data_IF_385856693082
#
_entry.id   IF_385856693082
#
_cell.length_a   1.000
_cell.length_b   1.000
_cell.length_c   1.000
_cell.angle_alpha   90.00
_cell.angle_beta   90.00
_cell.angle_gamma   90.00
#
_symmetry.space_group_name_H-M   'P 1'
#
loop_
_entity.id
_entity.type
_entity.pdbx_description
1 polymer ?
#
# COMPACT_ATOMS: atom_id res chain seq x y z
N UNK A 1 -11.14 -18.80 -12.88
CA UNK A 1 -11.96 -18.84 -11.51
C UNK A 1 -12.74 -19.45 -11.08
N UNK A 2 -12.43 -20.58 -10.48
CA UNK A 2 -13.32 -21.35 -10.05
C UNK A 2 -14.51 -21.51 -9.19
N UNK A 3 -16.06 -21.76 -9.87
CA UNK A 3 -16.95 -21.39 -9.03
C UNK A 3 -16.58 -22.19 -7.53
N UNK A 4 -16.56 -21.60 -6.76
CA UNK A 4 -16.14 -22.80 -5.48
C UNK A 4 -18.34 -23.50 -5.33
N UNK A 5 -18.53 -24.54 -5.80
CA UNK A 5 -19.73 -25.68 -5.61
C UNK A 5 -19.84 -25.35 -3.98
N UNK A 6 -20.65 -24.27 -3.49
CA UNK A 6 -21.24 -24.49 -2.26
C UNK A 6 -21.64 -22.74 -1.81
N UNK A 7 -21.15 -21.81 -2.33
CA UNK A 7 -21.77 -20.07 -2.12
C UNK A 7 -23.23 -20.21 -1.58
N UNK A 8 -23.68 -19.86 -1.13
CA UNK A 8 -24.97 -19.22 -0.98
C UNK A 8 -25.33 -18.27 -1.50
N UNK A 9 -25.97 -17.45 -2.12
CA UNK A 9 -26.31 -16.22 -2.88
C UNK A 9 -25.96 -15.10 -2.56
N UNK A 10 -26.13 -15.14 -0.81
CA UNK A 10 -25.60 -13.93 0.07
C UNK A 10 -24.31 -13.77 -0.16
N UNK A 11 -23.47 -15.27 0.21
CA UNK A 11 -22.30 -15.01 0.39
C UNK A 11 -21.66 -14.73 -0.81
N UNK A 12 -21.74 -14.91 -2.13
CA UNK A 12 -21.50 -14.42 -3.44
C UNK A 12 -21.51 -12.85 -3.78
N UNK A 13 -22.69 -12.51 -2.86
CA UNK A 13 -23.06 -10.85 -3.10
C UNK A 13 -22.02 -10.26 -1.90
N UNK A 14 -21.77 -10.73 -0.82
CA UNK A 14 -20.79 -10.06 0.11
C UNK A 14 -19.26 -9.83 -0.24
N UNK A 15 -18.99 -11.35 -1.56
CA UNK A 15 -17.94 -11.42 -1.90
C UNK A 15 -17.80 -10.26 -2.64
N UNK A 16 -18.54 -10.21 -3.56
CA UNK A 16 -18.27 -9.39 -4.62
C UNK A 16 -18.12 -7.90 -4.24
N UNK A 17 -18.94 -7.43 -3.40
CA UNK A 17 -18.61 -6.54 -2.36
C UNK A 17 -17.84 -6.14 -2.13
N UNK A 18 -17.19 -6.91 -1.09
CA UNK A 18 -16.08 -6.96 -0.38
C UNK A 18 -15.00 -6.81 -1.50
N UNK A 19 -14.36 -7.82 -2.60
CA UNK A 19 -13.78 -7.40 -3.59
C UNK A 19 -13.71 -6.23 -4.46
N UNK A 20 -14.95 -5.39 -4.54
CA UNK A 20 -15.62 -4.46 -4.97
C UNK A 20 -14.51 -2.99 -4.42
N UNK A 21 -14.98 -3.52 -3.06
CA UNK A 21 -14.40 -2.24 -1.85
C UNK A 21 -12.99 -2.10 -1.91
N UNK A 22 -12.19 -3.69 -1.44
CA UNK A 22 -10.87 -3.87 -1.99
C UNK A 22 -10.03 -3.15 -2.82
N UNK A 23 -10.81 -3.26 -4.25
CA UNK A 23 -10.10 -2.93 -5.35
C UNK A 23 -9.82 -1.42 -5.79
N UNK A 24 -11.49 -0.85 -4.98
CA UNK A 24 -11.14 0.45 -4.89
C UNK A 24 -10.14 0.99 -3.93
N UNK A 25 -10.19 0.48 -2.34
CA UNK A 25 -9.24 0.80 -1.57
C UNK A 25 -7.55 0.84 -2.09
N UNK A 26 -6.99 -0.29 -3.01
CA UNK A 26 -5.87 -0.56 -3.84
C UNK A 26 -5.77 0.44 -4.95
N UNK A 27 -6.68 1.08 -5.60
CA UNK A 27 -6.59 2.16 -6.35
C UNK A 27 -6.05 3.24 -5.59
N UNK A 28 -6.96 3.88 -4.61
CA UNK A 28 -6.26 4.95 -4.14
C UNK A 28 -5.04 4.60 -3.51
N UNK A 29 -4.43 3.38 -2.86
CA UNK A 29 -2.97 3.64 -2.47
C UNK A 29 -2.33 3.89 -3.53
N UNK A 30 -2.31 3.05 -4.77
CA UNK A 30 -1.84 3.06 -5.90
C UNK A 30 -1.95 4.47 -6.53
N UNK A 31 -2.73 5.17 -6.41
CA UNK A 31 -2.44 6.50 -6.91
C UNK A 31 -2.08 8.09 -6.34
N UNK A 32 -2.15 7.55 -5.00
CA UNK A 32 -1.95 8.01 -3.65
C UNK A 32 -0.23 8.22 -3.69
N UNK A 33 0.63 6.85 -4.06
CA UNK A 33 1.85 6.66 -3.54
C UNK A 33 1.94 7.00 -5.21
N UNK A 34 1.63 7.57 -6.11
CA UNK A 34 1.90 7.83 -7.43
C UNK A 34 2.66 6.76 -8.38
N UNK A 35 2.39 5.19 -8.16
CA UNK A 35 2.75 3.94 -8.38
C UNK A 35 2.59 4.11 -9.78
N UNK A 36 1.39 5.01 -10.37
CA UNK A 36 1.48 5.06 -12.06
C UNK A 36 2.78 5.72 -12.40
N UNK A 37 3.32 6.69 -12.18
CA UNK A 37 4.72 6.70 -12.56
C UNK A 37 5.57 6.41 -13.22
N UNK A 38 6.10 5.36 -12.69
CA UNK A 38 6.85 3.64 -13.02
C UNK A 38 5.99 3.17 -13.57
N UNK A 39 4.72 2.59 -13.73
CA UNK A 39 4.44 1.55 -14.41
C UNK A 39 4.83 1.72 -16.06
N UNK A 40 4.84 0.37 -16.62
CA UNK A 40 5.35 0.50 -17.88
C UNK A 40 4.20 0.79 -18.72
N UNK A 41 2.63 0.36 -18.26
CA UNK A 41 1.62 0.97 -19.17
C UNK A 41 1.58 2.34 -19.11
N UNK A 42 1.74 2.83 -20.63
CA UNK A 42 1.78 4.54 -20.56
C UNK A 42 0.26 4.92 -20.27
N UNK A 43 -0.78 4.56 -20.47
CA UNK A 43 -2.00 4.70 -19.95
C UNK A 43 -2.07 4.91 -18.37
N UNK A 44 -1.41 4.09 -17.77
CA UNK A 44 -1.93 4.56 -16.52
C UNK A 44 -0.73 6.26 -16.41
N UNK A 45 -0.25 5.91 -17.18
CA UNK A 45 1.47 7.25 -16.77
C UNK A 45 0.42 8.88 -17.64
N UNK A 46 -0.06 8.64 -18.57
CA UNK A 46 -0.72 9.67 -18.84
C UNK A 46 -1.58 10.24 -18.30
N UNK A 47 -2.62 9.31 -17.62
CA UNK A 47 -3.65 9.54 -16.77
C UNK A 47 -3.68 9.75 -15.33
N UNK A 48 -2.20 9.63 -15.28
CA UNK A 48 -1.91 9.61 -13.36
C UNK A 48 -2.88 8.89 -12.73
N UNK A 49 -3.05 7.87 -12.83
CA UNK A 49 -4.06 6.93 -12.21
C UNK A 49 -4.09 5.72 -12.99
N UNK A 50 -4.02 4.62 -11.83
CA UNK A 50 -4.11 3.36 -11.94
C UNK A 50 -5.14 2.81 -12.89
N UNK A 51 -5.10 2.06 -14.15
CA UNK A 51 -6.36 1.56 -14.52
C UNK A 51 -6.23 -0.16 -15.62
N UNK A 52 -5.32 -0.81 -14.15
CA UNK A 52 -5.35 -1.80 -14.27
C UNK A 52 -6.33 -2.87 -13.24
N UNK A 53 -7.34 -3.54 -13.80
CA UNK A 53 -8.38 -4.27 -13.39
C UNK A 53 -8.06 -4.81 -11.95
N UNK A 54 -6.89 -5.23 -11.84
CA UNK A 54 -6.49 -5.68 -10.73
C UNK A 54 -5.33 -5.07 -9.93
N UNK A 55 -5.78 -3.61 -9.03
CA UNK A 55 -4.77 -2.74 -8.58
C UNK A 55 -3.38 -3.28 -8.12
N UNK A 56 -3.93 -4.43 -6.84
CA UNK A 56 -3.57 -5.13 -5.92
C UNK A 56 -2.00 -5.58 -6.55
N UNK A 57 -1.65 -6.11 -7.71
CA UNK A 57 -0.19 -6.45 -8.24
C UNK A 57 0.27 -5.28 -8.60
N UNK A 58 -0.12 -4.26 -9.21
CA UNK A 58 0.93 -2.93 -9.04
C UNK A 58 1.39 -2.62 -7.61
N UNK A 59 0.12 -2.51 -7.04
CA UNK A 59 0.83 -2.53 -5.45
C UNK A 59 2.09 -3.39 -4.68
N UNK A 60 1.43 -4.37 -4.93
CA UNK A 60 2.63 -5.88 -4.12
C UNK A 60 3.54 -5.57 -4.98
N UNK A 61 3.54 -5.26 -6.27
CA UNK A 61 5.39 -5.54 -7.00
C UNK A 61 6.03 -4.08 -6.74
N UNK A 62 5.29 -2.89 -6.44
CA UNK A 62 5.42 -1.83 -6.02
C UNK A 62 6.61 -2.25 -4.22
N UNK A 63 5.55 -3.06 -3.51
CA UNK A 63 6.32 -3.16 -2.14
C UNK A 63 7.10 -3.98 -2.19
N UNK A 64 7.32 -5.09 -3.20
CA UNK A 64 8.20 -6.05 -3.11
C UNK A 64 9.53 -5.55 -3.50
N UNK A 65 9.61 -4.37 -4.49
CA UNK A 65 10.47 -3.86 -5.21
C UNK A 65 11.62 -2.61 -3.60
N UNK A 66 10.40 -2.37 -2.76
CA UNK A 66 10.82 -1.35 -1.99
C UNK A 66 11.87 -1.95 -1.13
N UNK A 67 13.32 -1.10 -0.73
CA UNK A 67 14.13 -1.36 0.25
C UNK A 67 13.01 -1.62 1.59
N UNK A 68 14.14 -2.48 2.37
CA UNK A 68 12.72 -3.59 3.63
C UNK A 68 13.15 -2.07 4.69
N UNK A 69 14.19 -1.48 4.82
CA UNK A 69 14.22 -0.61 5.68
C UNK A 69 13.19 1.00 5.52
N UNK A 70 12.96 1.28 4.11
CA UNK A 70 11.33 1.94 4.49
C UNK A 70 10.17 1.22 4.84
N UNK A 71 10.04 -0.02 4.21
CA UNK A 71 9.15 -0.92 4.53
C UNK A 71 9.11 -0.97 6.38
N UNK A 72 10.10 -0.88 6.88
CA UNK A 72 10.04 -0.95 8.42
C UNK A 72 9.73 0.51 8.95
N UNK A 73 10.13 1.73 8.41
CA UNK A 73 9.97 3.04 8.37
C UNK A 73 8.31 3.07 8.23
N UNK A 74 7.68 2.54 7.37
CA UNK A 74 6.30 3.12 6.77
C UNK A 74 5.53 1.99 7.96
N UNK A 75 6.21 1.03 8.19
CA UNK A 75 5.23 -0.17 9.52
C UNK A 75 5.20 1.02 10.60
N UNK A 76 6.29 1.00 11.66
CA UNK A 76 6.75 2.00 12.72
C UNK A 76 5.56 3.24 12.41
N UNK A 77 5.81 4.10 10.95
CA UNK A 77 4.68 5.36 11.09
C UNK A 77 3.32 4.87 11.62
N UNK A 78 3.05 3.95 10.23
CA UNK A 78 1.48 3.36 10.43
C UNK A 78 0.88 3.29 12.01
N UNK A 79 2.16 2.12 12.82
CA UNK A 79 1.52 1.96 13.88
C UNK A 79 1.51 3.16 15.11
N UNK A 80 2.23 3.93 14.86
CA UNK A 80 1.88 4.99 16.11
C UNK A 80 0.86 5.99 15.52
N UNK A 81 0.71 6.09 14.17
CA UNK A 81 -0.34 6.76 13.72
C UNK A 81 -1.90 6.10 13.80
N UNK A 82 -1.43 4.48 13.94
CA UNK A 82 -2.90 4.18 14.77
C UNK A 82 -3.41 3.71 16.39
N UNK A 83 -2.30 4.24 16.62
CA UNK A 83 -1.87 4.66 18.13
C UNK A 83 -2.71 6.13 18.78
N UNK A 84 -2.88 6.71 17.66
CA UNK A 84 -3.10 8.26 17.93
C UNK A 84 -2.30 9.52 17.84
N UNK A 85 -0.97 8.84 17.16
CA UNK A 85 0.08 10.27 16.99
C UNK A 85 -0.23 10.97 15.74
N UNK A 86 -0.27 11.71 15.75
CA UNK A 86 0.12 12.94 14.59
C UNK A 86 1.06 12.76 13.58
N UNK A 87 0.79 13.17 12.62
CA UNK A 87 1.60 12.94 11.38
C UNK A 87 3.26 13.14 11.45
N UNK A 88 3.69 13.97 12.41
CA UNK A 88 4.78 14.65 12.99
C UNK A 88 5.45 13.69 14.41
N UNK A 89 4.30 13.21 15.13
CA UNK A 89 4.76 12.58 15.91
C UNK A 89 5.18 11.21 15.73
N UNK A 90 4.66 10.32 14.58
CA UNK A 90 4.70 9.03 14.19
C UNK A 90 5.99 9.18 13.35
N UNK A 91 6.83 10.24 12.22
CA UNK A 91 7.71 10.24 11.60
C UNK A 91 8.42 10.20 12.59
N UNK A 92 8.68 11.24 13.64
CA UNK A 92 9.83 11.56 14.59
C UNK A 92 9.78 9.83 15.16
N UNK A 93 9.03 9.44 16.01
CA UNK A 93 8.85 7.81 16.75
C UNK A 93 9.35 6.65 15.87
N UNK A 94 9.44 6.82 14.61
CA UNK A 94 9.75 5.64 13.45
C UNK A 94 11.31 6.46 13.55
N UNK A 95 11.77 7.18 13.23
CA UNK A 95 13.36 7.99 13.34
C UNK A 95 13.71 6.94 14.79
N UNK A 96 13.46 7.62 15.80
CA UNK A 96 13.83 7.34 17.27
C UNK A 96 14.40 5.54 17.17
N UNK A 97 12.84 4.69 16.94
CA UNK A 97 13.36 3.80 16.85
C UNK A 97 14.56 3.16 16.22
N UNK A 98 14.19 3.49 14.67
CA UNK A 98 15.04 2.97 13.69
C UNK A 98 16.73 3.28 14.17
N UNK A 99 17.08 4.76 14.56
CA UNK A 99 17.85 5.15 14.98
C UNK A 99 18.51 3.96 15.94
N UNK A 100 18.02 3.57 17.52
CA UNK A 100 18.08 3.29 18.35
C UNK A 100 18.38 1.17 17.71
N UNK A 101 17.48 1.01 16.89
CA UNK A 101 17.98 -0.81 16.24
C UNK A 101 19.33 0.00 15.68
N UNK A 102 19.33 0.58 14.39
CA UNK A 102 19.51 0.34 13.10
C UNK A 102 21.06 0.93 13.26
N UNK A 103 21.10 2.12 13.84
CA UNK A 103 22.14 3.41 14.03
C UNK A 103 21.87 4.34 12.85
N UNK A 104 20.81 4.11 12.16
CA UNK A 104 20.21 5.06 10.55
C UNK A 104 18.85 4.93 10.47
N UNK A 105 18.67 5.93 10.23
CA UNK A 105 17.19 6.37 9.15
C UNK A 105 17.25 5.98 7.48
N UNK A 106 16.23 5.42 6.83
CA UNK A 106 16.06 5.14 5.43
C UNK A 106 16.45 6.38 4.63
N UNK A 107 16.53 7.79 5.34
CA UNK A 107 16.75 8.72 4.48
C UNK A 107 17.99 9.42 5.11
N UNK A 108 18.78 9.10 5.82
CA UNK A 108 20.70 9.71 5.96
C UNK A 108 21.15 9.69 4.64
N UNK A 109 21.31 9.27 3.44
CA UNK A 109 21.56 9.14 2.36
C UNK A 109 20.98 9.54 1.26
N UNK A 110 19.88 10.14 1.46
CA UNK A 110 19.23 11.37 0.40
C UNK A 110 19.17 12.67 0.56
#
# INVERSE_FOLDING_TARGET
MTRQSGQTPEQAQWQAEYDAQRARQHRRLVDAFQIWSFCPRKGCRRLRSCRNERPTLCLNAFFEAMPEEIKQYARLVLTARTGGASPTEADRIARERMIAVDGRTPFDDL
#
